data_IF_310793463388
#
_entry.id   IF_310793463388
#
_cell.length_a   1.000
_cell.length_b   1.000
_cell.length_c   1.000
_cell.angle_alpha   90.00
_cell.angle_beta   90.00
_cell.angle_gamma   90.00
#
_symmetry.space_group_name_H-M   'P 1'
#
loop_
_entity.id
_entity.type
_entity.pdbx_description
1 polymer ?
#
# COMPACT_ATOMS: atom_id res chain seq x y z
N UNK A 1 -7.45 59.89 14.98
CA UNK A 1 -8.97 60.10 15.26
C UNK A 1 -9.61 58.64 14.64
N UNK A 2 -10.09 58.19 16.03
CA UNK A 2 -10.76 57.30 15.73
C UNK A 2 -12.43 57.43 14.92
N UNK A 3 -13.45 57.28 14.60
CA UNK A 3 -13.68 55.70 15.33
C UNK A 3 -14.30 54.05 14.28
N UNK A 4 -14.50 53.69 15.51
CA UNK A 4 -14.78 52.51 15.31
C UNK A 4 -16.45 52.43 14.68
N UNK A 5 -17.01 51.16 14.19
CA UNK A 5 -18.30 50.57 14.59
C UNK A 5 -18.45 48.99 14.28
N UNK A 6 -19.01 48.78 15.33
CA UNK A 6 -19.27 47.39 16.16
C UNK A 6 -20.82 46.87 15.75
N UNK A 7 -20.92 45.87 14.83
CA UNK A 7 -22.03 45.17 14.80
C UNK A 7 -22.22 43.63 14.82
N UNK A 8 -22.40 43.26 16.16
CA UNK A 8 -22.95 41.88 16.71
C UNK A 8 -24.45 41.59 16.21
N UNK A 9 -24.43 41.02 15.51
CA UNK A 9 -25.43 39.96 14.99
C UNK A 9 -25.91 38.77 15.52
N UNK A 10 -26.89 38.59 16.95
CA UNK A 10 -27.40 37.53 17.36
C UNK A 10 -28.31 36.84 16.70
N UNK A 11 -28.22 35.83 16.33
CA UNK A 11 -29.58 34.65 16.13
C UNK A 11 -30.00 33.70 17.21
N UNK A 12 -31.27 34.17 17.08
CA UNK A 12 -32.02 33.58 18.23
C UNK A 12 -32.57 32.08 18.06
N UNK A 13 -32.41 31.44 19.22
CA UNK A 13 -32.99 29.94 18.68
C UNK A 13 -34.65 30.20 19.11
N UNK A 14 -35.46 29.38 18.09
CA UNK A 14 -36.66 28.84 18.15
C UNK A 14 -36.93 27.57 18.57
N UNK A 15 -36.78 27.01 19.43
CA UNK A 15 -37.59 25.57 19.71
C UNK A 15 -38.96 25.61 18.94
N UNK A 16 -39.09 24.42 18.17
CA UNK A 16 -40.97 23.43 17.85
C UNK A 16 -40.69 22.46 18.23
N UNK A 17 -41.40 22.27 19.51
CA UNK A 17 -41.64 20.26 19.91
C UNK A 17 -42.93 20.09 19.29
N UNK A 18 -42.49 18.96 18.84
CA UNK A 18 -43.98 17.57 18.54
C UNK A 18 -43.14 16.45 19.34
N UNK A 19 -44.26 16.30 20.24
CA UNK A 19 -44.61 14.82 20.66
C UNK A 19 -45.56 13.98 20.35
N UNK A 20 -44.90 13.00 20.13
CA UNK A 20 -45.55 11.47 19.86
C UNK A 20 -45.12 10.32 20.46
N UNK A 21 -46.14 9.57 21.14
CA UNK A 21 -46.03 8.62 22.45
C UNK A 21 -45.78 7.35 21.50
N UNK A 22 -44.92 5.76 21.90
CA UNK A 22 -45.11 5.06 21.04
C UNK A 22 -44.61 3.96 21.71
N UNK A 23 -44.53 3.48 22.77
CA UNK A 23 -44.05 2.05 23.52
C UNK A 23 -42.85 1.50 23.21
N UNK A 24 -42.28 1.31 24.06
CA UNK A 24 -41.51 0.11 24.65
C UNK A 24 -41.71 -1.28 24.49
N UNK A 25 -40.50 -2.00 24.22
CA UNK A 25 -40.58 -3.26 24.68
C UNK A 25 -38.82 -4.10 24.57
N UNK A 26 -38.78 -4.19 25.93
CA UNK A 26 -37.84 -4.37 26.73
C UNK A 26 -37.27 -6.04 26.19
N UNK A 27 -36.44 -6.66 26.20
CA UNK A 27 -36.62 -7.88 25.50
C UNK A 27 -35.17 -8.42 26.65
N UNK A 28 -35.68 -9.10 27.74
CA UNK A 28 -34.38 -9.64 28.95
C UNK A 28 -33.89 -10.87 28.12
N UNK A 29 -32.69 -10.85 28.46
CA UNK A 29 -32.26 -12.63 28.42
C UNK A 29 -32.12 -13.19 29.78
N UNK A 30 -32.54 -14.45 29.57
CA UNK A 30 -32.90 -15.47 31.08
C UNK A 30 -31.93 -16.39 30.44
N UNK A 31 -30.94 -16.69 30.77
CA UNK A 31 -30.32 -18.13 31.45
C UNK A 31 -30.85 -19.17 31.81
N UNK A 32 -31.25 -20.23 30.90
CA UNK A 32 -31.42 -21.22 31.46
C UNK A 32 -29.95 -22.28 31.54
N UNK A 33 -29.91 -22.67 32.68
CA UNK A 33 -29.21 -23.99 33.08
C UNK A 33 -30.27 -25.26 33.34
N UNK A 34 -29.89 -26.70 32.78
CA UNK A 34 -30.60 -27.90 33.16
C UNK A 34 -30.10 -28.74 32.99
N UNK A 35 -29.69 -28.90 34.36
CA UNK A 35 -28.83 -30.69 34.97
C UNK A 35 -30.11 -31.70 34.98
N UNK A 36 -29.85 -32.69 35.01
CA UNK A 36 -30.20 -34.38 35.22
C UNK A 36 -30.28 -35.09 34.54
N UNK A 37 -29.57 -36.08 34.41
CA UNK A 37 -29.62 -37.50 35.71
C UNK A 37 -30.09 -38.72 34.81
N UNK A 38 -28.88 -39.42 35.00
CA UNK A 38 -29.06 -40.66 35.59
C UNK A 38 -30.29 -41.90 34.89
N UNK A 39 -29.43 -43.38 34.60
CA UNK A 39 -30.07 -44.36 34.80
C UNK A 39 -30.43 -45.39 33.93
N UNK A 40 -29.25 -46.52 33.36
CA UNK A 40 -29.09 -47.55 33.49
C UNK A 40 -30.15 -48.71 32.78
N UNK A 41 -29.49 -49.57 32.13
CA UNK A 41 -29.59 -51.14 32.43
C UNK A 41 -27.80 -51.76 31.47
N UNK A 42 -27.99 -52.60 32.05
CA UNK A 42 -26.89 -53.42 31.07
C UNK A 42 -27.68 -54.53 30.47
N UNK A 43 -26.94 -55.21 29.39
CA UNK A 43 -26.90 -56.49 29.33
C UNK A 43 -25.62 -57.10 28.54
N UNK A 44 -25.42 -57.81 28.82
CA UNK A 44 -23.89 -59.05 28.51
C UNK A 44 -24.03 -59.52 27.03
N UNK A 45 -22.84 -59.49 26.54
CA UNK A 45 -22.37 -60.45 25.17
C UNK A 45 -21.34 -60.21 24.92
N UNK A 46 -20.43 -61.18 24.89
CA UNK A 46 -18.90 -61.59 24.15
C UNK A 46 -18.93 -62.46 23.27
N UNK A 47 -17.99 -62.55 22.20
CA UNK A 47 -16.89 -61.90 21.47
C UNK A 47 -17.04 -62.20 19.90
N UNK A 48 -15.94 -61.48 19.36
CA UNK A 48 -15.50 -62.32 18.10
C UNK A 48 -14.83 -61.15 17.65
N UNK A 49 -13.31 -61.61 17.59
CA UNK A 49 -11.64 -61.13 16.78
C UNK A 49 -11.85 -59.75 16.01
N UNK A 50 -10.99 -59.65 16.21
CA UNK A 50 -10.35 -58.38 15.34
C UNK A 50 -10.14 -58.51 14.14
N UNK A 51 -10.21 -57.76 13.10
CA UNK A 51 -8.72 -57.52 12.91
C UNK A 51 -8.13 -55.97 12.36
N UNK A 52 -6.50 -56.02 12.57
CA UNK A 52 -5.70 -55.34 11.56
C UNK A 52 -6.02 -53.90 11.52
N UNK A 53 -4.82 -53.19 12.10
CA UNK A 53 -4.29 -51.89 12.05
C UNK A 53 -4.65 -51.42 10.70
N UNK A 54 -5.40 -49.93 10.77
CA UNK A 54 -4.87 -49.52 9.28
C UNK A 54 -4.33 -47.58 9.67
N UNK A 55 -3.62 -47.69 10.52
CA UNK A 55 -3.03 -46.08 10.79
C UNK A 55 -3.57 -45.66 9.56
N UNK A 56 -4.65 -44.70 9.18
CA UNK A 56 -4.74 -43.30 7.93
C UNK A 56 -3.25 -42.36 8.65
N UNK A 57 -2.70 -41.99 7.65
CA UNK A 57 -1.95 -40.90 8.22
C UNK A 57 -3.02 -39.62 8.36
N UNK A 58 -2.75 -39.12 9.20
CA UNK A 58 -3.16 -38.04 9.77
C UNK A 58 -1.81 -36.81 8.96
N UNK A 59 -2.48 -36.66 7.74
CA UNK A 59 -1.96 -35.53 6.90
C UNK A 59 -2.03 -34.03 7.90
N UNK A 60 -0.65 -33.65 8.51
CA UNK A 60 -0.17 -32.34 9.03
C UNK A 60 -0.32 -31.41 7.75
N UNK A 61 -1.14 -30.68 7.79
CA UNK A 61 -0.86 -29.37 6.96
C UNK A 61 0.44 -28.72 6.97
N UNK A 62 1.50 -29.10 6.40
CA UNK A 62 2.45 -28.55 6.49
C UNK A 62 2.24 -27.19 6.17
N UNK A 63 2.20 -25.69 6.61
CA UNK A 63 2.31 -24.16 6.26
C UNK A 63 3.17 -24.50 5.04
N UNK A 64 3.29 -23.76 4.05
CA UNK A 64 3.64 -23.57 2.74
C UNK A 64 5.09 -23.09 3.31
N UNK A 65 6.13 -23.39 2.44
CA UNK A 65 7.52 -22.93 2.95
C UNK A 65 7.46 -21.47 2.54
N UNK A 66 7.72 -20.74 3.48
CA UNK A 66 8.17 -19.11 3.03
C UNK A 66 8.67 -19.19 1.17
N UNK A 67 8.04 -18.63 0.34
CA UNK A 67 8.50 -18.58 -1.02
C UNK A 67 9.46 -17.43 -1.12
N UNK A 68 10.52 -17.83 -0.82
CA UNK A 68 11.73 -16.75 -1.47
C UNK A 68 11.80 -16.00 -2.41
N UNK A 69 11.27 -14.78 -2.83
CA UNK A 69 11.26 -14.01 -4.31
C UNK A 69 12.48 -14.15 -4.71
N UNK A 70 11.88 -14.38 -6.54
CA UNK A 70 12.85 -14.71 -7.05
C UNK A 70 13.73 -13.32 -7.19
N UNK A 71 15.26 -13.75 -7.16
CA UNK A 71 16.51 -12.19 -7.19
C UNK A 71 16.25 -12.23 -8.69
N UNK A 72 16.16 -10.90 -9.15
CA UNK A 72 17.16 -11.18 -10.65
C UNK A 72 18.54 -11.00 -10.69
N UNK A 73 19.18 -12.03 -12.00
CA UNK A 73 20.47 -11.85 -12.42
C UNK A 73 20.83 -10.46 -12.69
N UNK A 74 21.69 -9.40 -12.34
CA UNK A 74 21.54 -8.55 -13.22
C UNK A 74 23.00 -8.38 -13.66
N UNK A 75 23.66 -7.81 -15.19
CA UNK A 75 24.66 -7.40 -15.02
C UNK A 75 24.87 -6.28 -15.11
N UNK A 76 25.40 -6.46 -13.54
CA UNK A 76 26.41 -4.96 -12.87
C UNK A 76 25.50 -4.08 -11.77
N UNK A 77 25.92 -3.41 -10.74
CA UNK A 77 25.16 -2.45 -10.14
C UNK A 77 24.23 -1.82 -10.91
N UNK A 78 23.27 -1.80 -11.14
CA UNK A 78 22.07 -1.29 -12.02
C UNK A 78 21.81 0.36 -11.35
N UNK A 79 21.80 -0.26 -9.97
CA UNK A 79 21.56 1.24 -8.89
C UNK A 79 22.70 1.89 -8.34
N UNK A 80 23.64 1.87 -8.92
CA UNK A 80 24.83 2.55 -8.57
C UNK A 80 24.33 3.87 -8.04
N UNK A 81 24.22 5.05 -7.53
CA UNK A 81 23.98 6.11 -7.27
C UNK A 81 25.52 7.17 -7.45
N UNK A 82 25.76 7.90 -8.13
CA UNK A 82 27.03 8.60 -8.17
C UNK A 82 27.03 9.55 -6.94
N UNK A 83 28.46 9.41 -6.78
CA UNK A 83 28.85 10.40 -5.46
C UNK A 83 29.76 11.55 -6.02
N UNK A 84 30.03 12.95 -6.04
CA UNK A 84 28.19 13.62 -5.53
C UNK A 84 27.68 13.35 -6.88
N UNK A 85 26.13 13.37 -6.11
CA UNK A 85 24.77 13.30 -7.15
C UNK A 85 24.97 14.19 -7.96
N UNK A 86 24.53 14.14 -8.98
CA UNK A 86 24.53 15.25 -10.35
C UNK A 86 23.65 16.29 -9.92
N UNK A 87 23.50 17.00 -10.82
CA UNK A 87 22.62 18.45 -10.39
C UNK A 87 21.66 18.03 -11.65
N UNK A 88 20.52 18.25 -11.14
CA UNK A 88 19.33 17.99 -12.16
C UNK A 88 17.92 18.36 -11.21
N UNK A 89 17.35 18.37 -12.35
CA UNK A 89 15.46 18.43 -12.41
C UNK A 89 15.18 17.37 -11.58
N UNK A 90 13.98 17.46 -10.86
CA UNK A 90 13.33 15.91 -10.50
C UNK A 90 13.21 15.43 -11.56
N UNK A 91 13.02 14.14 -11.64
CA UNK A 91 12.62 13.28 -12.83
C UNK A 91 13.87 12.99 -14.03
N UNK A 92 15.22 13.58 -13.65
CA UNK A 92 15.95 13.48 -14.78
C UNK A 92 16.81 12.20 -14.57
N UNK A 93 16.97 11.34 -15.59
CA UNK A 93 17.53 10.11 -15.75
C UNK A 93 18.79 10.54 -15.47
N UNK A 94 19.24 9.38 -14.32
CA UNK A 94 20.71 9.21 -14.08
C UNK A 94 21.44 8.12 -14.63
N UNK A 95 20.72 6.95 -14.93
CA UNK A 95 20.91 5.68 -15.43
C UNK A 95 19.89 4.98 -15.80
N UNK A 96 20.03 3.94 -17.03
CA UNK A 96 19.20 2.87 -17.57
C UNK A 96 19.68 2.12 -18.07
N UNK A 97 19.37 0.59 -17.44
CA UNK A 97 20.31 -0.53 -17.09
C UNK A 97 18.93 -1.26 -17.81
N UNK A 98 19.63 -1.73 -19.07
CA UNK A 98 18.33 -3.33 -19.48
C UNK A 98 18.83 -4.14 -19.21
N UNK A 99 17.20 -5.17 -18.29
CA UNK A 99 17.25 -6.46 -17.34
C UNK A 99 16.67 -7.21 -18.58
N UNK A 100 17.62 -8.23 -17.83
CA UNK A 100 16.85 -9.54 -18.82
C UNK A 100 15.62 -9.51 -18.33
N UNK A 101 14.38 -10.21 -19.05
CA UNK A 101 12.76 -10.59 -18.53
C UNK A 101 12.69 -11.80 -18.13
N UNK A 102 12.05 -12.19 -16.81
CA UNK A 102 12.27 -13.53 -16.61
C UNK A 102 10.71 -14.11 -17.55
N UNK A 103 10.01 -15.30 -17.30
CA UNK A 103 8.98 -15.81 -17.96
C UNK A 103 7.91 -14.82 -17.26
N UNK A 104 7.60 -14.37 -16.05
CA UNK A 104 7.11 -13.43 -15.60
C UNK A 104 6.07 -12.21 -16.21
N UNK A 105 6.85 -11.80 -17.31
CA UNK A 105 6.41 -11.21 -18.26
C UNK A 105 7.03 -11.11 -19.31
N UNK A 106 6.59 -12.09 -19.85
CA UNK A 106 6.76 -12.75 -20.82
C UNK A 106 6.82 -11.67 -22.60
N UNK A 107 7.36 -11.56 -23.17
CA UNK A 107 7.46 -10.46 -24.44
C UNK A 107 7.55 -8.92 -24.03
N UNK A 108 7.57 -8.77 -22.66
CA UNK A 108 7.96 -6.82 -22.47
C UNK A 108 9.25 -6.85 -22.82
N UNK A 109 9.49 -5.55 -22.71
CA UNK A 109 10.71 -5.26 -22.43
C UNK A 109 11.29 -4.58 -20.96
N UNK A 110 12.29 -4.62 -20.27
CA UNK A 110 12.02 -3.94 -19.09
C UNK A 110 13.99 -3.52 -18.68
N UNK A 111 13.87 -2.13 -18.28
CA UNK A 111 14.70 -1.46 -18.36
C UNK A 111 14.89 -0.97 -16.59
N UNK A 112 15.99 -1.24 -15.69
CA UNK A 112 16.09 -0.43 -14.53
C UNK A 112 16.48 1.27 -14.65
N UNK A 113 15.84 1.40 -13.75
CA UNK A 113 15.67 3.01 -13.65
C UNK A 113 16.35 3.72 -12.33
N UNK A 114 17.42 4.42 -12.70
CA UNK A 114 18.13 5.64 -11.52
C UNK A 114 17.71 6.58 -11.78
N UNK A 115 17.26 7.44 -11.19
CA UNK A 115 16.75 8.68 -11.93
C UNK A 115 16.40 9.75 -10.40
N UNK A 116 16.57 11.07 -10.71
CA UNK A 116 16.63 12.31 -9.65
C UNK A 116 15.26 12.69 -9.01
N UNK A 117 15.06 12.60 -7.85
CA UNK A 117 13.67 13.14 -7.21
C UNK A 117 13.87 14.30 -6.15
N UNK A 118 13.09 14.63 -5.65
CA UNK A 118 13.44 15.51 -4.49
C UNK A 118 12.57 15.02 -3.14
N UNK A 119 13.34 15.19 -1.80
CA UNK A 119 12.62 14.36 -0.55
C UNK A 119 11.39 16.12 -0.29
N UNK A 120 10.81 15.77 0.91
CA UNK A 120 9.31 16.91 1.46
C UNK A 120 10.40 18.29 1.57
N UNK A 121 11.16 18.53 1.37
CA UNK A 121 12.38 19.23 1.98
C UNK A 121 13.28 19.77 0.62
N UNK A 122 12.90 19.57 -0.63
CA UNK A 122 13.34 19.44 -1.95
C UNK A 122 14.96 19.63 -2.12
N UNK A 123 15.16 18.47 -1.22
CA UNK A 123 16.76 18.15 -1.37
C UNK A 123 16.30 16.93 -2.44
N UNK A 124 17.76 16.95 -3.51
CA UNK A 124 17.39 15.76 -4.06
C UNK A 124 18.40 14.62 -3.69
N UNK A 125 17.41 13.65 -4.06
CA UNK A 125 17.64 12.12 -4.03
C UNK A 125 17.74 11.01 -5.02
N UNK A 126 18.48 10.33 -5.18
CA UNK A 126 18.26 9.12 -6.25
C UNK A 126 17.31 8.40 -5.58
N UNK A 127 16.72 7.73 -6.86
CA UNK A 127 15.42 6.65 -6.64
C UNK A 127 15.61 5.91 -7.33
N UNK A 128 15.40 4.24 -7.43
CA UNK A 128 15.27 3.35 -8.32
C UNK A 128 14.44 3.57 -8.57
N UNK A 129 14.34 2.30 -9.94
CA UNK A 129 12.60 1.59 -9.92
C UNK A 129 12.83 0.56 -11.46
N UNK A 130 11.42 0.25 -12.17
CA UNK A 130 11.37 -0.29 -13.43
C UNK A 130 10.91 0.31 -14.10
N UNK A 131 11.11 0.19 -15.53
CA UNK A 131 10.07 -0.06 -16.30
C UNK A 131 9.94 -0.63 -17.58
N UNK A 132 8.22 -1.22 -17.68
CA UNK A 132 8.24 -2.47 -18.42
C UNK A 132 7.52 -1.58 -19.59
N UNK A 133 7.68 -2.48 -20.88
CA UNK A 133 7.29 -1.36 -22.18
C UNK A 133 6.54 -2.92 -23.16
N UNK A 134 5.24 -2.78 -23.70
CA UNK A 134 4.97 -4.24 -23.94
C UNK A 134 5.53 -4.91 -25.29
N UNK A 135 4.83 -5.56 -25.47
CA UNK A 135 5.68 -5.96 -27.04
C UNK A 135 4.94 -5.39 -28.48
N UNK A 136 6.02 -5.31 -28.87
CA UNK A 136 4.90 -4.95 -30.24
C UNK A 136 5.67 -3.70 -30.70
N UNK A 137 5.07 -3.02 -31.34
CA UNK A 137 5.17 -1.31 -32.09
C UNK A 137 4.18 -0.26 -31.00
N UNK A 138 5.08 0.44 -30.81
CA UNK A 138 3.90 1.43 -30.02
C UNK A 138 2.58 2.38 -31.19
N UNK A 139 1.82 2.20 -30.15
CA UNK A 139 0.77 3.27 -31.13
C UNK A 139 1.41 4.95 -31.58
N UNK A 140 0.69 5.67 -32.48
CA UNK A 140 1.16 6.76 -33.13
C UNK A 140 1.24 8.08 -31.60
N UNK A 141 0.84 7.68 -30.36
CA UNK A 141 0.86 8.70 -29.72
C UNK A 141 2.14 7.96 -28.57
N UNK A 142 2.26 6.93 -28.59
CA UNK A 142 3.06 6.08 -27.88
C UNK A 142 2.47 5.47 -26.76
N UNK A 143 3.27 4.63 -25.92
CA UNK A 143 2.92 4.00 -25.03
C UNK A 143 2.33 4.84 -23.94
N UNK A 144 1.00 4.89 -23.42
CA UNK A 144 0.72 5.66 -22.19
C UNK A 144 0.79 4.83 -21.13
N UNK A 145 1.68 5.70 -19.78
CA UNK A 145 1.97 5.09 -19.01
C UNK A 145 1.64 5.12 -17.55
N UNK A 146 1.37 4.13 -17.12
CA UNK A 146 1.09 3.80 -15.47
C UNK A 146 2.54 4.36 -15.10
N UNK A 147 2.48 4.68 -13.79
CA UNK A 147 3.15 5.34 -12.67
C UNK A 147 2.80 4.30 -11.53
N UNK A 148 3.57 3.07 -11.65
CA UNK A 148 2.97 1.89 -10.34
C UNK A 148 3.36 2.27 -9.08
N UNK A 149 2.48 1.95 -7.91
CA UNK A 149 3.21 2.53 -6.82
C UNK A 149 2.30 0.90 -5.92
N UNK A 150 4.03 0.44 -5.67
CA UNK A 150 3.49 -0.88 -4.67
C UNK A 150 3.33 -0.86 -3.18
N UNK A 151 2.33 -1.54 -2.63
CA UNK A 151 2.42 -1.85 -1.14
C UNK A 151 4.33 -1.83 -0.20
N UNK A 152 3.53 -2.57 1.04
CA UNK A 152 4.43 -2.39 1.88
C UNK A 152 5.31 -3.87 1.34
N UNK A 153 6.49 -3.65 1.51
CA UNK A 153 7.88 -4.78 1.30
C UNK A 153 8.73 -4.79 1.76
N UNK A 154 8.78 -3.69 3.13
CA UNK A 154 9.84 -3.86 3.86
C UNK A 154 10.56 -2.44 3.80
N UNK A 155 11.88 -2.19 4.58
CA UNK A 155 12.13 -0.46 4.53
C UNK A 155 13.98 -0.98 4.57
N UNK A 156 14.36 -2.08 4.25
CA UNK A 156 15.71 -2.36 3.68
C UNK A 156 15.70 -2.64 2.15
N UNK A 157 16.81 -2.09 2.09
CA UNK A 157 17.40 -2.09 0.28
C UNK A 157 17.02 -2.90 -0.62
N UNK A 158 17.00 -4.28 0.43
CA UNK A 158 16.65 -5.42 -0.64
C UNK A 158 15.11 -5.61 -0.78
N UNK A 159 14.38 -5.17 -0.14
CA UNK A 159 13.36 -4.93 -0.47
C UNK A 159 12.91 -4.08 -1.32
N UNK A 160 13.76 -3.45 -2.30
CA UNK A 160 13.25 -2.66 -3.54
C UNK A 160 12.46 -3.90 -4.54
N UNK A 161 11.00 -3.47 -5.06
CA UNK A 161 10.60 -4.25 -6.17
C UNK A 161 10.87 -4.74 -7.34
N UNK A 162 11.57 -3.64 -7.71
CA UNK A 162 12.51 -3.99 -8.84
C UNK A 162 13.59 -4.74 -9.21
N UNK A 163 14.00 -5.30 -7.84
CA UNK A 163 15.39 -6.03 -7.69
C UNK A 163 14.94 -7.65 -7.85
N UNK A 164 13.22 -7.67 -8.35
CA UNK A 164 12.65 -8.96 -8.11
C UNK A 164 12.55 -9.36 -9.17
N UNK A 165 11.92 -10.75 -9.79
CA UNK A 165 11.21 -10.96 -11.07
C UNK A 165 9.91 -10.54 -11.27
N UNK A 166 9.50 -10.38 -10.12
CA UNK A 166 7.54 -10.23 -10.17
C UNK A 166 7.44 -8.91 -9.17
N UNK A 167 8.36 -8.19 -9.17
CA UNK A 167 8.16 -6.67 -8.51
C UNK A 167 7.43 -7.11 -7.04
N UNK A 168 8.21 -8.16 -6.95
CA UNK A 168 7.90 -8.57 -5.07
C UNK A 168 6.64 -9.53 -4.89
N UNK A 169 5.51 -9.30 -5.22
CA UNK A 169 4.19 -10.16 -5.20
C UNK A 169 3.83 -10.41 -6.47
N UNK A 170 3.38 -12.05 -6.08
CA UNK A 170 2.72 -12.38 -7.34
C UNK A 170 1.71 -11.59 -8.29
N UNK A 171 0.52 -10.98 -6.93
CA UNK A 171 -0.65 -10.35 -7.16
C UNK A 171 -0.23 -9.01 -7.96
N UNK A 172 1.34 -8.35 -7.70
CA UNK A 172 1.47 -7.66 -8.23
C UNK A 172 1.84 -7.67 -9.40
N UNK A 173 2.86 -8.88 -10.02
CA UNK A 173 3.05 -9.46 -11.23
C UNK A 173 1.78 -9.43 -12.12
N UNK A 174 0.80 -10.03 -11.25
CA UNK A 174 -0.84 -10.19 -12.13
C UNK A 174 -1.29 -8.92 -12.64
N UNK A 175 -1.39 -7.96 -11.76
CA UNK A 175 -2.08 -6.81 -12.08
C UNK A 175 -0.78 -5.76 -13.32
N UNK A 176 0.52 -5.81 -13.16
CA UNK A 176 1.04 -5.17 -13.81
C UNK A 176 0.84 -5.93 -15.33
N UNK A 177 1.12 -7.41 -15.58
CA UNK A 177 0.81 -8.19 -16.63
C UNK A 177 -0.81 -7.64 -17.51
N UNK A 178 -1.82 -7.14 -16.76
CA UNK A 178 -2.88 -7.17 -17.28
C UNK A 178 -3.06 -5.67 -17.63
N UNK A 179 -1.88 -4.74 -16.91
CA UNK A 179 -1.73 -3.55 -17.17
C UNK A 179 -0.74 -3.30 -18.91
N UNK A 180 0.21 -4.42 -19.09
CA UNK A 180 1.11 -4.34 -20.32
C UNK A 180 0.13 -5.05 -21.77
N UNK A 181 -0.58 -6.22 -21.24
CA UNK A 181 -1.64 -6.59 -22.16
C UNK A 181 -2.55 -5.40 -22.93
N UNK A 182 -3.01 -4.54 -21.85
CA UNK A 182 -4.01 -3.67 -22.24
C UNK A 182 -3.59 -3.04 -23.08
N UNK A 183 -2.29 -2.96 -22.97
CA UNK A 183 -0.76 -1.85 -23.71
C UNK A 183 -0.73 -0.22 -23.17
N UNK A 184 -0.86 -0.38 -21.68
CA UNK A 184 0.12 0.19 -20.98
C UNK A 184 1.48 0.14 -20.79
N UNK A 185 2.87 0.90 -20.93
CA UNK A 185 4.17 0.77 -20.38
C UNK A 185 3.49 1.11 -18.87
N UNK A 186 4.67 0.45 -18.31
CA UNK A 186 4.39 0.48 -16.66
C UNK A 186 5.67 1.06 -15.88
N UNK A 187 5.71 2.23 -14.88
CA UNK A 187 6.91 2.94 -14.53
C UNK A 187 6.60 2.35 -13.03
N UNK A 188 7.12 1.19 -12.61
CA UNK A 188 6.96 0.91 -11.10
C UNK A 188 8.62 1.73 -10.84
N UNK A 189 7.92 2.54 -9.50
CA UNK A 189 9.21 3.25 -8.52
C UNK A 189 9.35 2.23 -7.29
N UNK A 190 10.32 2.11 -7.14
CA UNK A 190 11.34 1.74 -5.56
C UNK A 190 10.54 2.29 -4.48
N UNK A 191 10.52 3.71 -4.59
CA UNK A 191 10.30 5.19 -4.00
C UNK A 191 11.80 5.50 -2.91
N UNK A 192 11.86 6.18 -2.31
CA UNK A 192 13.42 7.08 -1.45
C UNK A 192 13.57 6.03 -0.47
N UNK A 193 14.99 5.26 -0.70
CA UNK A 193 15.47 4.47 0.30
C UNK A 193 15.31 3.15 0.31
N UNK A 194 14.67 2.48 -0.42
CA UNK A 194 15.06 1.46 -1.17
C UNK A 194 15.93 1.03 -2.49
N UNK A 195 16.76 0.31 -2.10
CA UNK A 195 17.84 0.35 -3.32
C UNK A 195 18.48 1.16 -3.55
N UNK A 196 18.55 2.34 -2.65
CA UNK A 196 18.96 3.63 -3.11
C UNK A 196 19.85 3.99 -1.57
N UNK A 197 20.55 5.21 -1.52
CA UNK A 197 21.19 5.50 0.06
C UNK A 197 20.28 6.06 0.87
N UNK A 198 20.10 6.01 2.29
CA UNK A 198 19.24 6.50 3.06
C UNK A 198 18.30 6.05 3.63
N UNK A 199 17.46 5.73 4.66
CA UNK A 199 16.22 4.88 5.28
C UNK A 199 14.78 5.52 4.25
N UNK A 200 14.26 4.39 3.98
CA UNK A 200 13.16 4.31 3.26
C UNK A 200 12.03 5.08 4.17
N UNK A 201 11.77 6.03 3.14
CA UNK A 201 10.61 7.07 4.00
C UNK A 201 9.00 6.61 3.48
N UNK A 202 9.05 5.49 4.42
CA UNK A 202 7.51 4.65 4.61
C UNK A 202 6.73 5.79 5.29
N UNK A 203 5.55 5.50 4.30
CA UNK A 203 4.39 6.55 4.78
C UNK A 203 4.49 7.97 4.90
N UNK A 204 5.03 8.43 4.11
CA UNK A 204 5.92 9.99 4.11
C UNK A 204 5.19 10.07 2.58
N UNK A 205 4.20 10.66 2.50
CA UNK A 205 3.00 10.74 1.21
C UNK A 205 3.90 11.40 -0.01
N UNK A 206 4.62 12.69 0.47
CA UNK A 206 5.11 13.88 -0.25
C UNK A 206 6.32 12.89 -0.94
N UNK A 207 7.26 12.48 -0.47
CA UNK A 207 8.23 11.78 -0.93
C UNK A 207 7.69 10.45 -1.54
N UNK A 208 6.65 9.72 -1.35
CA UNK A 208 6.57 8.53 -2.28
C UNK A 208 5.44 9.31 -3.91
N UNK A 209 5.03 10.34 -3.15
CA UNK A 209 4.00 10.80 -4.70
C UNK A 209 5.21 11.79 -5.41
N UNK A 210 6.17 12.16 -5.28
CA UNK A 210 7.28 12.74 -5.80
C UNK A 210 8.20 11.67 -6.47
N UNK A 211 8.70 10.67 -6.22
CA UNK A 211 9.32 9.08 -6.17
C UNK A 211 8.18 8.77 -7.77
N UNK A 212 6.73 8.67 -7.59
CA UNK A 212 5.98 8.21 -8.44
C UNK A 212 5.40 8.98 -9.47
N UNK A 213 5.74 10.67 -9.48
CA UNK A 213 5.64 11.60 -10.73
C UNK A 213 6.71 11.15 -11.18
N UNK A 214 7.81 11.73 -10.57
CA UNK A 214 9.36 11.62 -11.36
C UNK A 214 9.97 10.52 -11.94
N UNK A 215 9.32 9.22 -11.74
CA UNK A 215 9.38 8.41 -12.80
C UNK A 215 9.22 8.38 -13.95
N UNK A 216 7.98 9.16 -14.44
CA UNK A 216 7.63 9.26 -15.77
C UNK A 216 8.51 9.72 -16.34
N UNK A 217 8.88 11.29 -16.32
CA UNK A 217 10.28 11.89 -17.41
C UNK A 217 11.20 10.62 -17.10
N UNK A 218 11.56 10.08 -15.99
CA UNK A 218 12.85 9.35 -16.75
C UNK A 218 12.87 8.13 -17.47
N UNK A 219 11.25 7.41 -17.29
CA UNK A 219 11.02 6.48 -18.17
C UNK A 219 10.99 6.89 -19.47
N UNK A 220 10.46 8.04 -20.18
CA UNK A 220 10.19 8.88 -21.10
C UNK A 220 11.56 9.39 -21.42
N UNK A 221 12.33 9.29 -20.55
CA UNK A 221 13.89 9.68 -21.28
C UNK A 221 14.67 8.38 -21.39
N UNK A 222 14.32 7.32 -20.77
CA UNK A 222 14.83 5.85 -20.92
C UNK A 222 14.32 5.58 -22.18
N UNK A 223 13.05 5.75 -22.78
CA UNK A 223 12.47 4.57 -23.56
C UNK A 223 11.25 6.09 -24.62
N UNK A 224 11.59 6.65 -25.87
CA UNK A 224 11.44 7.77 -26.37
C UNK A 224 9.86 7.29 -27.23
N UNK A 225 9.26 6.01 -26.85
CA UNK A 225 8.45 5.32 -27.38
C UNK A 225 7.13 5.44 -26.48
N UNK A 226 7.31 6.26 -25.37
CA UNK A 226 6.59 6.81 -24.25
C UNK A 226 5.92 8.04 -24.57
N UNK A 227 4.06 7.55 -24.34
CA UNK A 227 3.60 8.49 -24.42
C UNK A 227 3.72 9.75 -22.92
N UNK A 228 3.25 11.09 -23.92
CA UNK A 228 3.12 11.98 -22.33
C UNK A 228 1.97 12.13 -21.30
N UNK A 229 0.83 11.19 -21.76
CA UNK A 229 0.05 10.61 -20.98
C UNK A 229 0.17 10.07 -20.00
N UNK A 230 -0.26 10.15 -18.65
CA UNK A 230 -0.03 8.90 -17.61
C UNK A 230 -1.17 8.80 -16.83
N UNK A 231 -1.34 7.52 -16.05
CA UNK A 231 -1.93 7.48 -15.11
C UNK A 231 -1.42 7.03 -13.45
N UNK A 232 -1.75 6.99 -12.38
CA UNK A 232 -1.33 6.76 -11.14
C UNK A 232 -1.82 5.54 -10.49
N UNK A 233 -1.49 4.43 -9.92
CA UNK A 233 -2.16 3.35 -10.10
C UNK A 233 -1.33 2.75 -8.76
N UNK A 234 -1.61 2.28 -7.07
CA UNK A 234 -1.03 2.34 -6.38
C UNK A 234 -2.08 1.30 -5.23
N UNK A 235 -1.35 0.24 -4.63
CA UNK A 235 -2.24 -0.40 -4.11
C UNK A 235 -1.51 -0.43 -2.15
N UNK A 236 -2.35 -0.37 -1.35
CA UNK A 236 -1.81 0.01 0.35
C UNK A 236 -0.99 1.44 0.41
N UNK A 237 0.19 0.88 0.72
CA UNK A 237 0.99 2.50 0.89
C UNK A 237 1.40 3.09 -0.58
N UNK A 238 1.34 1.82 -1.85
CA UNK A 238 1.28 2.13 -3.17
C UNK A 238 -0.11 3.33 -3.76
N UNK A 239 -1.14 2.90 -2.79
CA UNK A 239 -2.82 3.16 -3.22
C UNK A 239 -2.41 4.95 -2.46
N UNK A 240 -1.64 5.02 -1.03
CA UNK A 240 -1.11 6.27 -0.33
C UNK A 240 -0.46 7.11 -1.62
N UNK A 241 0.45 6.66 -2.41
CA UNK A 241 1.68 6.79 -2.86
C UNK A 241 1.14 7.56 -4.32
N UNK A 242 0.15 6.74 -5.00
CA UNK A 242 -1.08 7.27 -5.76
C UNK A 242 -2.19 8.73 -5.91
N UNK A 243 -2.35 8.67 -4.74
CA UNK A 243 -3.11 10.16 -4.23
C UNK A 243 -1.78 11.31 -3.70
N UNK A 244 -1.14 11.29 -3.56
CA UNK A 244 0.01 11.98 -3.59
C UNK A 244 0.58 12.41 -4.67
N UNK A 245 1.26 11.40 -5.28
CA UNK A 245 1.38 11.42 -6.71
C UNK A 245 0.79 12.72 -7.79
N UNK A 246 -0.79 12.83 -7.78
CA UNK A 246 -2.00 13.71 -8.05
C UNK A 246 -0.89 15.10 -8.02
N UNK A 247 -0.55 15.51 -6.82
CA UNK A 247 -0.52 16.53 -5.97
C UNK A 247 1.10 17.13 -7.42
N UNK A 248 2.29 15.70 -7.09
CA UNK A 248 3.34 16.08 -7.32
C UNK A 248 3.07 16.02 -9.40
N UNK A 249 2.38 15.73 -9.50
CA UNK A 249 2.14 15.23 -11.18
C UNK A 249 2.65 17.39 -11.59
N UNK A 250 1.93 18.41 -10.85
CA UNK A 250 2.48 19.65 -10.93
C UNK A 250 3.96 20.04 -11.34
N UNK A 251 4.81 19.40 -10.81
CA UNK A 251 6.05 18.95 -10.90
C UNK A 251 6.52 19.02 -12.65
N UNK A 252 5.37 18.38 -13.55
CA UNK A 252 6.22 17.97 -15.00
C UNK A 252 4.69 18.43 -15.67
N UNK A 253 4.66 20.04 -15.93
CA UNK A 253 3.43 20.34 -16.52
C UNK A 253 3.54 20.16 -18.32
N UNK A 254 4.85 19.48 -18.66
CA UNK A 254 4.54 18.98 -19.55
C UNK A 254 3.95 17.77 -20.34
N UNK A 255 3.69 16.92 -18.89
CA UNK A 255 3.21 16.02 -19.00
C UNK A 255 1.38 15.45 -18.16
N UNK A 256 0.60 14.86 -18.83
CA UNK A 256 -0.41 14.97 -18.28
C UNK A 256 -0.80 13.56 -17.48
N UNK A 257 -1.44 14.06 -16.06
CA UNK A 257 -1.89 12.82 -15.35
C UNK A 257 -3.40 12.86 -15.91
N UNK A 258 -4.03 11.75 -16.43
CA UNK A 258 -4.78 11.75 -16.76
C UNK A 258 -6.03 11.05 -15.49
N UNK A 259 -5.63 10.44 -15.15
CA UNK A 259 -6.78 9.42 -13.50
C UNK A 259 -6.00 8.80 -12.63
N UNK A 260 -6.07 8.73 -11.94
CA UNK A 260 -5.87 7.83 -10.51
C UNK A 260 -6.48 6.82 -9.97
N UNK A 261 -6.03 5.74 -9.26
CA UNK A 261 -6.96 4.95 -9.03
C UNK A 261 -5.43 4.58 -8.08
N UNK A 262 -6.54 4.38 -6.63
CA UNK A 262 -6.00 3.83 -5.45
C UNK A 262 -6.62 2.86 -4.68
N UNK A 263 -5.72 1.40 -4.89
CA UNK A 263 -6.75 0.43 -4.47
C UNK A 263 -6.13 0.06 -2.86
N UNK A 264 -7.62 0.15 -1.67
CA UNK A 264 -6.97 -0.19 -0.03
C UNK A 264 -5.76 0.73 0.35
N UNK A 265 -5.87 2.02 -0.17
CA UNK A 265 -5.08 3.04 0.41
C UNK A 265 -4.72 3.33 1.57
N UNK A 266 -3.75 3.29 1.99
CA UNK A 266 -3.25 3.89 3.46
C UNK A 266 -3.52 4.61 3.71
N UNK A 267 -4.52 5.56 4.76
CA UNK A 267 -4.76 7.06 4.94
C UNK A 267 -5.04 6.68 6.67
N UNK A 268 -5.98 7.94 7.38
CA UNK A 268 -5.46 8.23 8.77
C UNK A 268 -5.01 7.75 9.72
N UNK A 269 -3.46 7.46 9.40
CA UNK A 269 -2.57 6.95 9.87
C UNK A 269 -2.17 7.71 11.32
N UNK A 270 -2.36 8.67 11.41
CA UNK A 270 -2.23 9.58 13.19
C UNK A 270 -3.18 8.68 13.73
N UNK A 271 -4.61 8.56 13.66
CA UNK A 271 -5.30 8.10 14.23
C UNK A 271 -5.46 6.11 14.33
N UNK A 272 -5.00 5.69 13.38
CA UNK A 272 -5.05 4.14 13.35
C UNK A 272 -3.44 3.89 14.36
N UNK A 273 -2.79 5.02 14.49
CA UNK A 273 -1.19 4.58 15.38
C UNK A 273 -0.98 3.67 16.40
N UNK A 274 -2.28 4.60 17.11
CA UNK A 274 -2.42 3.73 18.77
C UNK A 274 -2.80 2.53 18.80
N UNK A 275 -3.55 1.88 17.83
CA UNK A 275 -4.02 0.68 17.66
C UNK A 275 -3.12 -0.09 16.66
N UNK A 276 -2.18 -0.01 15.93
CA UNK A 276 -1.16 -0.39 15.07
C UNK A 276 -0.16 -0.92 16.01
N UNK A 277 0.04 0.19 16.93
CA UNK A 277 1.60 0.05 18.09
C UNK A 277 1.14 -0.95 19.31
N UNK A 278 -0.20 -0.42 19.35
CA UNK A 278 -0.79 -1.74 20.67
C UNK A 278 -1.39 -3.84 20.29
N UNK A 279 -1.18 -3.66 19.01
CA UNK A 279 -1.07 -5.00 18.39
C UNK A 279 -2.25 -5.85 18.45
N UNK A 280 -3.39 -5.39 17.68
CA UNK A 280 -4.20 -6.72 17.22
C UNK A 280 -3.76 -7.94 16.78
N UNK A 281 -3.09 -7.88 15.79
CA UNK A 281 -2.24 -9.30 14.64
C UNK A 281 -0.80 -8.60 15.35
N UNK A 282 -0.23 -9.77 15.23
CA UNK A 282 1.33 -9.67 14.90
C UNK A 282 1.90 -8.91 14.13
N UNK A 283 1.24 -8.97 12.86
CA UNK A 283 1.43 -8.04 11.84
C UNK A 283 1.41 -6.73 11.87
N UNK A 284 0.63 -6.39 12.51
CA UNK A 284 0.60 -4.51 12.82
C UNK A 284 1.68 -3.97 13.41
N UNK A 285 2.23 -4.82 14.70
CA UNK A 285 3.34 -4.40 15.23
C UNK A 285 4.53 -4.11 14.15
N UNK A 286 4.54 -4.85 12.93
CA UNK A 286 5.90 -4.59 11.64
C UNK A 286 5.71 -3.62 11.33
N UNK A 287 4.33 -3.31 10.83
CA UNK A 287 3.60 -1.86 10.17
C UNK A 287 4.02 -0.44 11.58
N UNK A 288 3.90 -0.64 12.42
CA UNK A 288 4.36 -0.20 13.66
C UNK A 288 5.89 0.11 13.41
N UNK A 289 6.73 -0.23 13.57
CA UNK A 289 8.23 -0.62 13.66
C UNK A 289 8.43 0.39 11.99
N UNK A 290 7.45 -0.25 11.03
CA UNK A 290 8.46 0.72 9.25
C UNK A 290 7.85 2.25 9.57
N UNK A 291 6.46 2.44 10.05
CA UNK A 291 6.20 3.79 10.24
C UNK A 291 7.13 4.84 11.07
N UNK A 292 7.84 4.32 12.63
CA UNK A 292 8.82 4.92 13.20
C UNK A 292 10.44 5.03 11.99
N UNK A 293 10.50 4.13 10.92
CA UNK A 293 11.32 4.09 9.99
C UNK A 293 11.23 5.29 9.16
N UNK A 294 10.02 5.31 8.79
CA UNK A 294 9.65 6.68 7.66
C UNK A 294 9.40 7.87 9.01
N UNK A 295 9.29 7.88 9.94
CA UNK A 295 8.91 9.36 10.29
C UNK A 295 10.54 9.74 11.28
N UNK A 296 11.19 8.88 10.99
CA UNK A 296 12.79 9.32 11.22
C UNK A 296 13.53 9.75 10.27
N UNK A 297 12.96 10.03 8.76
CA UNK A 297 13.32 10.68 8.17
C UNK A 297 13.03 12.05 7.87
N UNK A 298 11.37 12.38 8.67
CA UNK A 298 11.00 13.88 8.74
C UNK A 298 11.83 14.40 9.81
N UNK A 299 11.59 13.56 11.21
CA UNK A 299 12.21 13.96 12.46
C UNK A 299 13.56 13.21 12.91
N UNK A 300 14.77 13.64 12.86
CA UNK A 300 15.88 13.01 13.23
C UNK A 300 15.98 12.18 14.73
N UNK A 301 15.16 13.21 15.20
CA UNK A 301 15.34 12.51 17.19
C UNK A 301 13.90 11.55 17.28
N UNK A 302 13.24 10.85 16.13
CA UNK A 302 12.64 9.71 16.24
C UNK A 302 13.51 8.63 15.88
N UNK A 303 14.13 7.52 16.48
CA UNK A 303 14.85 6.81 16.00
C UNK A 303 13.87 5.15 16.46
N UNK A 304 14.62 4.57 15.48
CA UNK A 304 13.84 3.00 15.86
C UNK A 304 14.53 2.60 17.09
N UNK A 305 15.75 2.60 17.49
CA UNK A 305 16.62 2.31 18.64
C UNK A 305 15.57 2.99 20.30
N UNK A 306 15.83 4.18 20.07
CA UNK A 306 14.58 5.26 21.15
C UNK A 306 13.18 4.74 21.05
N UNK A 307 12.32 3.70 20.31
CA UNK A 307 10.83 3.27 20.39
C UNK A 307 10.89 2.22 20.63
N UNK A 308 12.07 1.07 20.58
CA UNK A 308 12.01 -0.51 20.09
C UNK A 308 12.29 -0.57 21.70
N UNK A 309 10.92 -1.52 22.35
CA UNK A 309 11.34 -2.50 23.30
C UNK A 309 12.23 -3.29 23.09
N UNK A 310 12.18 -4.57 24.54
CA UNK A 310 13.31 -5.40 24.27
C UNK A 310 13.08 -6.32 23.17
N UNK A 311 11.97 -6.91 22.88
CA UNK A 311 11.31 -7.57 21.66
C UNK A 311 12.44 -7.18 20.52
N UNK A 312 12.21 -5.94 20.44
CA UNK A 312 12.42 -5.07 19.20
C UNK A 312 14.09 -5.21 19.00
N UNK A 313 14.78 -5.23 19.71
CA UNK A 313 16.46 -4.59 19.65
C UNK A 313 17.19 -5.47 19.19
N UNK A 314 16.97 -7.30 19.44
CA UNK A 314 17.96 -8.07 18.75
C UNK A 314 17.37 -7.93 17.24
N UNK A 315 16.49 -7.27 16.89
CA UNK A 315 15.77 -8.02 15.22
C UNK A 315 16.28 -6.16 14.39
N UNK A 316 16.89 -5.18 14.93
CA UNK A 316 17.08 -4.01 14.35
C UNK A 316 17.66 -4.40 12.97
N UNK A 317 18.46 -4.87 12.91
CA UNK A 317 19.22 -5.53 11.61
C UNK A 317 18.41 -6.16 10.69
N UNK A 318 17.46 -6.64 11.23
CA UNK A 318 16.05 -7.52 9.95
C UNK A 318 15.41 -6.74 9.87
N UNK A 319 14.85 -5.53 10.46
CA UNK A 319 13.74 -4.42 10.17
C UNK A 319 14.72 -3.72 9.13
N UNK A 320 15.92 -3.21 9.27
CA UNK A 320 16.73 -1.93 8.78
C UNK A 320 17.22 -2.50 7.19
N UNK A 321 17.62 -3.72 7.17
CA UNK A 321 18.84 -3.73 6.51
C UNK A 321 19.04 -5.26 5.83
N UNK A 322 18.22 -6.60 6.30
CA UNK A 322 18.36 -7.36 5.65
C UNK A 322 16.53 -8.43 5.79
N UNK A 323 15.66 -8.13 6.24
CA UNK A 323 14.70 -8.58 6.23
C UNK A 323 13.26 -7.68 5.40
N UNK A 324 12.74 -8.21 4.55
CA UNK A 324 11.46 -7.74 4.09
C UNK A 324 10.49 -8.22 4.77
N UNK A 325 8.92 -7.88 4.20
CA UNK A 325 7.43 -7.55 5.24
C UNK A 325 7.71 -9.24 5.63
N UNK A 326 7.57 -9.94 4.87
CA UNK A 326 7.57 -11.21 5.11
C UNK A 326 8.54 -12.29 6.25
N UNK A 327 9.73 -12.17 5.92
CA UNK A 327 10.68 -12.11 7.47
C UNK A 327 10.07 -11.46 8.19
N UNK A 328 9.81 -10.40 8.42
CA UNK A 328 9.67 -9.58 9.80
C UNK A 328 8.45 -9.96 10.17
N UNK A 329 7.11 -10.44 9.30
CA UNK A 329 5.86 -10.95 10.15
C UNK A 329 6.65 -12.49 10.73
N UNK A 330 7.16 -13.59 10.10
CA UNK A 330 7.31 -14.42 10.30
C UNK A 330 8.45 -14.26 11.88
N UNK A 331 9.13 -13.44 12.02
CA UNK A 331 10.03 -12.97 13.38
C UNK A 331 9.37 -12.94 14.57
N UNK A 332 8.01 -11.93 14.40
CA UNK A 332 7.09 -11.10 15.32
C UNK A 332 6.23 -12.03 15.25
N UNK A 333 5.31 -12.99 14.26
CA UNK A 333 4.47 -13.53 15.03
C UNK A 333 4.05 -14.05 15.87
N UNK A 334 5.08 -14.40 16.68
CA UNK A 334 5.07 -14.90 18.20
C UNK A 334 5.42 -13.92 19.28
N UNK A 335 5.45 -12.73 19.16
CA UNK A 335 5.95 -11.81 19.97
C UNK A 335 5.35 -11.56 20.64
N UNK A 336 5.44 -10.85 22.29
CA UNK A 336 4.85 -9.84 22.95
C UNK A 336 4.70 -8.40 22.51
N UNK A 337 3.64 -8.18 22.12
CA UNK A 337 3.48 -7.05 21.58
C UNK A 337 4.06 -5.82 22.40
N UNK A 338 3.39 -6.28 24.17
CA UNK A 338 3.80 -5.39 24.80
C UNK A 338 5.25 -5.40 25.36
N UNK A 339 6.17 -5.63 24.61
CA UNK A 339 7.92 -5.63 24.48
C UNK A 339 8.12 -5.51 23.38
N UNK A 340 7.50 -5.01 21.98
CA UNK A 340 8.13 -4.46 21.02
C UNK A 340 8.55 -2.97 20.93
N UNK A 341 7.31 -2.19 21.70
CA UNK A 341 7.66 -0.72 21.47
C UNK A 341 7.40 -0.55 23.15
N UNK A 342 8.50 0.89 23.23
CA UNK A 342 8.70 1.84 24.58
C UNK A 342 8.43 2.87 24.11
N UNK A 343 6.97 3.28 24.10
CA UNK A 343 6.14 4.35 23.71
C UNK A 343 5.13 5.27 24.65
N UNK A 344 5.81 6.18 25.04
CA UNK A 344 4.85 6.66 26.69
C UNK A 344 3.74 7.43 25.74
N UNK A 345 2.19 8.01 26.20
CA UNK A 345 1.18 8.40 26.42
C UNK A 345 2.07 9.83 25.66
N UNK A 346 2.41 10.50 25.80
CA UNK A 346 2.63 11.71 24.86
C UNK A 346 3.76 12.36 23.90
N UNK A 347 4.55 10.51 24.03
CA UNK A 347 5.11 10.27 22.67
C UNK A 347 4.19 9.60 21.58
N UNK A 348 3.32 8.91 22.19
CA UNK A 348 2.26 8.14 21.39
C UNK A 348 1.39 9.69 20.44
N UNK A 349 1.20 10.69 21.27
CA UNK A 349 0.30 11.96 20.82
C UNK A 349 1.05 12.60 19.97
N UNK A 350 2.33 13.05 19.83
CA UNK A 350 3.20 13.28 19.02
C UNK A 350 3.27 12.80 17.84
N UNK A 351 3.89 11.20 17.77
CA UNK A 351 4.06 10.36 16.72
C UNK A 351 2.51 10.37 15.81
N UNK A 352 1.24 10.46 16.27
CA UNK A 352 0.35 10.08 15.78
C UNK A 352 -0.12 11.60 15.09
N UNK A 353 0.07 12.96 15.81
CA UNK A 353 0.30 14.30 15.11
C UNK A 353 1.33 14.36 13.71
N UNK A 354 2.34 14.19 13.95
CA UNK A 354 2.97 14.22 12.69
C UNK A 354 2.73 13.06 11.61
N UNK A 355 2.67 12.03 11.77
CA UNK A 355 2.00 11.01 11.02
C UNK A 355 0.72 11.72 10.34
N UNK A 356 -0.11 11.70 11.31
CA UNK A 356 -1.07 12.06 10.60
C UNK A 356 -1.05 13.63 9.39
N UNK A 357 0.15 14.74 10.20
CA UNK A 357 0.61 15.52 9.13
C UNK A 357 1.20 14.96 7.97
N UNK A 358 2.00 13.72 7.73
CA UNK A 358 2.99 13.60 6.96
C UNK A 358 2.15 12.52 5.89
N UNK A 359 1.84 11.71 6.16
CA UNK A 359 0.67 10.66 6.03
C UNK A 359 -0.36 10.65 5.31
N UNK A 360 -1.11 11.54 5.34
CA UNK A 360 -2.52 11.83 5.82
C UNK A 360 -3.07 12.06 4.14
N UNK A 361 -3.54 11.67 2.73
CA UNK A 361 -3.27 11.94 1.98
C UNK A 361 -4.73 13.17 1.67
N UNK A 362 -5.52 12.77 2.65
CA UNK A 362 -6.90 13.98 2.53
C UNK A 362 -6.46 15.52 3.16
N UNK A 363 -5.57 15.68 3.30
CA UNK A 363 -4.87 17.19 3.94
C UNK A 363 -5.34 18.43 2.66
N UNK A 364 -5.25 17.53 1.62
CA UNK A 364 -5.37 18.76 0.42
C UNK A 364 -6.24 17.92 -0.45
N UNK A 365 -6.90 18.52 -1.60
CA UNK A 365 -7.24 18.08 -2.66
C UNK A 365 -6.74 17.35 -3.63
N UNK A 366 -6.60 15.89 -4.32
CA UNK A 366 -6.02 15.20 -5.44
C UNK A 366 -6.67 15.80 -6.81
N UNK A 367 -5.76 15.52 -7.75
CA UNK A 367 -5.97 16.69 -8.91
C UNK A 367 -6.40 15.47 -9.80
N UNK A 368 -7.35 15.78 -11.02
CA UNK A 368 -8.42 15.00 -11.43
C UNK A 368 -9.18 13.97 -11.03
N UNK A 369 -9.47 13.05 -12.40
CA UNK A 369 -10.40 11.96 -11.49
C UNK A 369 -9.84 10.76 -10.82
N UNK A 370 -10.65 10.63 -9.46
CA UNK A 370 -10.56 9.42 -8.80
C UNK A 370 -10.97 8.22 -8.70
N UNK A 371 -10.33 7.10 -9.31
CA UNK A 371 -10.95 5.59 -8.42
C UNK A 371 -10.60 5.33 -7.03
N UNK A 372 -11.27 5.06 -6.12
CA UNK A 372 -10.99 4.05 -5.25
C UNK A 372 -11.30 3.08 -5.27
N UNK A 373 -10.80 2.05 -5.06
CA UNK A 373 -10.55 0.58 -4.50
C UNK A 373 -10.74 -0.14 -3.31
N UNK A 374 -11.60 -0.94 -2.86
CA UNK A 374 -11.74 -1.44 -1.54
C UNK A 374 -12.09 -2.74 -1.53
N UNK A 375 -11.71 -3.66 -0.22
CA UNK A 375 -12.24 -4.91 -0.36
C UNK A 375 -12.98 -4.92 1.14
N UNK A 376 -14.02 -5.45 0.86
CA UNK A 376 -14.84 -5.11 2.51
C UNK A 376 -14.72 -6.05 3.30
N UNK A 377 -13.69 -7.26 3.10
CA UNK A 377 -13.47 -7.74 4.02
C UNK A 377 -11.97 -7.61 4.76
N UNK A 378 -11.67 -6.56 4.05
CA UNK A 378 -10.11 -6.02 4.10
C UNK A 378 -9.17 -5.71 5.69
N UNK A 379 -8.72 -6.53 6.62
CA UNK A 379 -8.29 -6.46 7.57
C UNK A 379 -7.04 -5.81 7.95
N UNK A 380 -6.32 -5.00 6.69
CA UNK A 380 -5.02 -4.00 6.90
C UNK A 380 -5.38 -3.00 7.00
N UNK A 381 -6.22 -2.46 6.13
CA UNK A 381 -6.96 -1.17 6.05
C UNK A 381 -8.40 -1.14 6.06
N UNK A 382 -9.30 -1.34 7.03
CA UNK A 382 -10.72 -1.81 7.39
C UNK A 382 -11.29 -0.65 6.26
N UNK A 383 -12.52 -1.17 5.66
CA UNK A 383 -12.98 -0.75 4.76
C UNK A 383 -13.99 1.21 4.62
N UNK A 384 -14.15 1.05 6.12
CA UNK A 384 -14.82 2.51 7.16
C UNK A 384 -13.80 3.46 6.96
N UNK A 385 -12.05 3.24 6.51
CA UNK A 385 -11.17 3.67 6.61
C UNK A 385 -11.18 4.80 5.32
N UNK A 386 -11.47 3.91 4.25
CA UNK A 386 -11.36 4.24 2.37
C UNK A 386 -12.58 5.01 2.43
N UNK A 387 -13.84 4.67 2.49
CA UNK A 387 -15.32 5.13 3.05
C UNK A 387 -15.17 6.70 3.79
N UNK A 388 -14.34 6.81 4.70
CA UNK A 388 -14.01 8.10 5.26
C UNK A 388 -13.12 9.06 4.58
N UNK A 389 -11.60 8.55 4.18
CA UNK A 389 -10.96 9.15 3.34
C UNK A 389 -11.80 9.76 1.14
N UNK A 390 -13.10 8.45 0.99
CA UNK A 390 -13.96 9.46 0.02
C UNK A 390 -14.82 10.47 0.07
N UNK A 391 -15.53 10.35 1.54
CA UNK A 391 -16.00 11.71 1.84
C UNK A 391 -15.18 12.91 2.48
N UNK A 392 -14.63 12.75 2.49
CA UNK A 392 -13.34 13.93 2.50
C UNK A 392 -12.49 14.78 1.91
N UNK A 393 -12.36 13.80 0.93
CA UNK A 393 -11.75 14.11 -0.49
C UNK A 393 -13.02 14.96 -1.12
N UNK A 394 -14.35 14.14 -1.24
CA UNK A 394 -15.63 15.10 -1.79
C UNK A 394 -15.83 16.10 -1.34
N UNK A 395 -15.83 16.51 -0.16
CA UNK A 395 -15.71 17.40 0.58
C UNK A 395 -14.83 18.62 0.24
N UNK A 396 -13.73 18.38 -0.01
CA UNK A 396 -12.56 19.14 -0.53
C UNK A 396 -12.79 19.05 -2.16
N UNK A 397 -13.79 19.05 -2.69
CA UNK A 397 -14.25 19.29 -4.05
C UNK A 397 -13.57 17.96 -5.18
N UNK A 398 -13.30 16.75 -4.92
CA UNK A 398 -12.57 16.28 -5.43
C UNK A 398 -13.55 15.02 -6.63
N UNK A 399 -13.47 15.13 -7.50
CA UNK A 399 -14.39 13.95 -8.34
C UNK A 399 -13.88 12.26 -7.86
N UNK A 400 -14.56 12.08 -6.93
CA UNK A 400 -14.36 10.67 -6.26
C UNK A 400 -15.42 9.42 -6.90
N UNK A 401 -14.56 8.38 -7.16
CA UNK A 401 -15.70 7.31 -7.37
C UNK A 401 -15.10 6.10 -6.63
N UNK A 402 -16.02 5.89 -5.91
CA UNK A 402 -15.72 4.28 -4.81
C UNK A 402 -15.87 3.57 -5.04
N UNK A 403 -15.23 2.20 -5.18
CA UNK A 403 -15.99 0.66 -5.28
C UNK A 403 -15.59 -0.15 -4.53
N UNK A 404 -15.78 -0.47 -3.10
CA UNK A 404 -16.44 -1.24 -2.28
C UNK A 404 -16.94 -2.88 -2.87
N UNK A 405 -15.71 -3.92 -2.78
CA UNK A 405 -15.61 -5.10 -3.41
C UNK A 405 -16.30 -6.50 -2.22
N UNK A 406 -17.82 -6.72 -2.39
CA UNK A 406 -17.60 -7.68 -0.91
C UNK A 406 -16.87 -9.04 -0.77
N UNK A 407 -16.66 -9.51 0.50
CA UNK A 407 -16.13 -10.62 0.70
C UNK A 407 -15.12 -11.03 0.48
N UNK A 408 -14.20 -9.58 -0.01
CA UNK A 408 -12.29 -9.64 -0.60
C UNK A 408 -12.18 -8.65 0.48
N UNK A 409 -10.61 -9.20 0.83
CA UNK A 409 -9.61 -8.50 1.54
C UNK A 409 -8.69 -7.93 0.83
N UNK A 410 -7.79 -7.08 1.64
CA UNK A 410 -6.62 -6.30 1.49
C UNK A 410 -5.84 -6.61 0.03
N UNK A 411 -5.30 -7.79 -0.09
CA UNK A 411 -4.57 -8.40 -1.36
C UNK A 411 -5.74 -8.46 -2.65
N UNK A 412 -6.33 -9.87 -1.91
CA UNK A 412 -7.43 -9.89 -2.67
C UNK A 412 -8.68 -9.66 -3.89
N UNK A 413 -8.57 -8.27 -3.09
CA UNK A 413 -9.50 -7.20 -4.50
C UNK A 413 -8.73 -7.23 -5.56
N UNK A 414 -7.18 -7.23 -5.86
CA UNK A 414 -6.41 -6.86 -6.92
C UNK A 414 -7.02 -7.50 -8.04
N UNK A 415 -6.72 -8.43 -8.10
CA UNK A 415 -7.18 -9.48 -9.55
C UNK A 415 -9.15 -9.35 -9.49
N UNK A 416 -9.65 -9.47 -9.26
CA UNK A 416 -11.16 -9.21 -9.43
C UNK A 416 -11.42 -7.52 -9.81
N UNK A 417 -10.79 -6.67 -9.01
CA UNK A 417 -11.18 -5.17 -9.39
C UNK A 417 -9.99 -4.94 -10.81
N UNK A 418 -9.15 -5.69 -11.34
CA UNK A 418 -8.25 -5.42 -12.29
C UNK A 418 -9.14 -4.84 -13.61
N UNK A 419 -9.88 -5.42 -14.24
CA UNK A 419 -11.37 -5.03 -15.42
C UNK A 419 -11.71 -3.58 -15.25
N UNK A 420 -12.57 -3.33 -13.93
CA UNK A 420 -12.80 -1.84 -13.58
C UNK A 420 -11.85 -0.85 -13.82
N UNK A 421 -10.86 -1.37 -12.96
CA UNK A 421 -9.63 -0.20 -13.55
C UNK A 421 -9.40 0.02 -14.56
N UNK A 422 -8.76 -1.25 -15.29
CA UNK A 422 -8.54 -0.52 -16.79
C UNK A 422 -10.13 0.00 -17.77
N UNK A 423 -11.42 -0.23 -17.43
CA UNK A 423 -12.23 0.22 -17.75
C UNK A 423 -12.02 1.58 -17.55
N UNK A 424 -11.59 2.08 -16.04
CA UNK A 424 -11.54 3.27 -15.48
C UNK A 424 -10.71 4.37 -16.60
N UNK A 425 -9.06 3.42 -16.39
CA UNK A 425 -8.16 4.22 -17.25
C UNK A 425 -8.59 4.22 -18.88
N UNK A 426 -9.62 3.57 -19.08
CA UNK A 426 -9.85 3.83 -20.98
C UNK A 426 -10.82 4.92 -20.69
N UNK A 427 -11.85 5.07 -20.01
CA UNK A 427 -12.93 6.06 -19.89
C UNK A 427 -12.56 7.08 -20.18
N UNK A 428 -10.53 7.56 -18.84
CA UNK A 428 -9.78 8.68 -19.25
C UNK A 428 -8.69 8.84 -19.69
N UNK A 429 -9.42 8.05 -21.30
CA UNK A 429 -7.98 8.36 -22.65
C UNK A 429 -6.89 7.25 -22.60
N UNK A 430 -6.80 5.99 -21.86
CA UNK A 430 -6.15 4.58 -21.85
C UNK A 430 -6.34 4.25 -22.73
N UNK A 431 -5.82 2.88 -23.47
CA UNK A 431 -6.43 1.92 -24.20
C UNK A 431 -7.64 1.23 -23.54
N UNK A 432 -8.39 0.69 -24.64
CA UNK A 432 -9.24 -0.45 -23.98
C UNK A 432 -8.80 -1.23 -24.38
N UNK A 433 -9.32 -2.08 -22.94
CA UNK A 433 -8.95 -3.17 -22.85
C UNK A 433 -9.86 -4.66 -24.04
N UNK A 434 -9.52 -5.35 -24.65
CA UNK A 434 -9.65 -6.65 -25.08
C UNK A 434 -10.24 -7.80 -24.36
N UNK A 435 -11.35 -7.91 -24.19
CA UNK A 435 -11.78 -8.97 -23.74
C UNK A 435 -11.41 -8.85 -22.00
N UNK A 436 -11.34 -8.61 -21.51
CA UNK A 436 -10.71 -8.12 -20.04
C UNK A 436 -11.39 -9.20 -19.34
N UNK A 437 -11.04 -10.44 -18.38
CA UNK A 437 -11.67 -11.19 -17.54
C UNK A 437 -11.17 -11.23 -16.60
N UNK A 438 -12.01 -10.71 -15.04
CA UNK A 438 -11.75 -10.47 -13.89
C UNK A 438 -11.34 -11.98 -13.28
N UNK A 439 -9.72 -11.82 -12.62
CA UNK A 439 -9.36 -13.22 -12.58
C UNK A 439 -9.06 -12.89 -10.97
N UNK A 440 -9.50 -14.55 -10.47
CA UNK A 440 -9.26 -14.58 -8.39
C UNK A 440 -7.91 -13.59 -8.40
N UNK A 441 -7.43 -12.78 -7.48
CA UNK A 441 -5.72 -13.02 -7.10
C UNK A 441 -5.32 -14.11 -6.99
N UNK A 442 -3.82 -13.95 -7.66
CA UNK A 442 -2.95 -14.84 -7.42
C UNK A 442 -1.83 -14.92 -6.29
N UNK A 443 -2.18 -15.48 -5.47
CA UNK A 443 -1.61 -15.51 -4.15
C UNK A 443 -0.63 -16.50 -3.62
N UNK A 444 -0.12 -17.10 -4.49
CA UNK A 444 0.57 -18.14 -4.65
C UNK A 444 2.40 -18.04 -4.80
#
# INVERSE_FOLDING_TARGET
>A
MSPALNTQKTWSRRANGHRANGRGTAVCFAALLVLTGACSTAEQDKPAQSPTNSQSPSSELQAPAPTQVPILERDGDAYRVPDPLPAGAPGTLLAATPSKISDTFEGATRIELLYLSNNRTDQPVAVSGTLLTPPGAAPKDGWPIVSWGHGTTGVADVCAPSTTDNLFYNEYAQQVRSLLSAGYAVAASDYIGLATPGPHTYSVGVDLGNAMADIVPAARAANSTLSKTWFAIGHSEGGQAALFATRSASRHPELQLAATVAIAPTSSLGSALPAIISGGLPADVVYGLYLLVGLSTVDPSITLERFSGPATEPHLDLITQSGCLLEAFEEFATTNVDEVFKISPSEMTELSELLATVGNPDQEPTVGPLLLVQGEDDQDIPAGITELLSEHLQELGVDVTLRVYPELGHDTVLGPATCETLDWLAQHGGPKPENCVAEPTDMS
#
